data_IF_385715786302
#
_entry.id   IF_385715786302
#
_cell.length_a   1.000
_cell.length_b   1.000
_cell.length_c   1.000
_cell.angle_alpha   90.00
_cell.angle_beta   90.00
_cell.angle_gamma   90.00
#
_symmetry.space_group_name_H-M   'P 1'
#
loop_
_entity.id
_entity.type
_entity.pdbx_description
1 polymer ?
#
# COMPACT_ATOMS: atom_id res chain seq x y z
N UNK A 1 -13.47 29.20 -29.85
CA UNK A 1 -12.71 27.98 -29.21
C UNK A 1 -14.08 27.20 -29.23
N UNK A 2 -14.27 25.65 -29.95
CA UNK A 2 -15.29 25.06 -29.62
C UNK A 2 -15.25 24.22 -28.50
N UNK A 3 -15.54 23.93 -27.20
CA UNK A 3 -15.54 23.11 -26.10
C UNK A 3 -16.57 22.10 -26.44
N UNK A 4 -15.50 21.10 -26.72
CA UNK A 4 -15.67 19.51 -27.20
C UNK A 4 -16.51 19.34 -25.84
N UNK A 5 -17.90 18.86 -25.76
CA UNK A 5 -18.75 18.39 -25.08
C UNK A 5 -18.20 17.44 -24.50
N UNK A 6 -17.56 16.95 -23.08
CA UNK A 6 -17.18 15.02 -23.10
C UNK A 6 -18.83 14.53 -22.98
N UNK A 7 -18.82 13.67 -23.78
CA UNK A 7 -19.88 12.89 -23.76
C UNK A 7 -19.89 12.09 -22.90
N UNK A 8 -20.97 12.42 -22.16
CA UNK A 8 -21.30 11.66 -20.48
C UNK A 8 -22.14 10.72 -20.89
N UNK A 9 -22.16 9.90 -21.76
CA UNK A 9 -22.57 8.51 -21.89
C UNK A 9 -22.19 8.03 -19.85
N UNK A 10 -23.46 7.53 -20.06
CA UNK A 10 -23.63 7.17 -18.65
C UNK A 10 -23.60 5.39 -18.44
N UNK A 11 -22.75 5.10 -18.57
CA UNK A 11 -22.02 3.73 -18.31
C UNK A 11 -23.12 2.82 -17.63
N UNK A 12 -24.43 2.86 -17.96
CA UNK A 12 -25.15 1.77 -17.98
C UNK A 12 -23.99 0.57 -18.63
N UNK A 13 -23.81 -0.72 -17.68
CA UNK A 13 -23.09 -1.62 -18.21
C UNK A 13 -24.02 -2.38 -18.63
N UNK A 14 -23.98 -2.68 -19.77
CA UNK A 14 -25.10 -3.66 -20.43
C UNK A 14 -24.63 -4.75 -21.49
N UNK A 15 -24.52 -5.73 -20.77
CA UNK A 15 -23.72 -7.14 -21.03
C UNK A 15 -24.55 -7.61 -22.82
N UNK A 16 -25.44 -7.31 -23.20
CA UNK A 16 -25.76 -7.72 -24.44
C UNK A 16 -25.06 -6.54 -25.48
N UNK A 17 -25.01 -5.51 -25.49
CA UNK A 17 -24.30 -4.69 -26.29
C UNK A 17 -22.47 -4.50 -26.57
N UNK A 18 -22.14 -5.31 -25.55
CA UNK A 18 -20.25 -5.37 -25.47
C UNK A 18 -19.70 -6.23 -26.65
N UNK A 19 -19.61 -5.94 -27.32
CA UNK A 19 -18.76 -6.33 -28.39
C UNK A 19 -17.74 -7.06 -28.24
N UNK A 20 -18.42 -8.66 -28.81
CA UNK A 20 -17.58 -9.74 -28.62
C UNK A 20 -15.94 -9.35 -29.22
N UNK A 21 -15.99 -8.74 -29.93
CA UNK A 21 -14.60 -8.15 -30.80
C UNK A 21 -13.73 -7.38 -29.42
N UNK A 22 -14.37 -6.43 -29.01
CA UNK A 22 -13.31 -5.82 -27.61
C UNK A 22 -13.17 -6.78 -27.03
N UNK A 23 -13.69 -7.66 -26.18
CA UNK A 23 -13.71 -8.59 -24.92
C UNK A 23 -12.86 -9.81 -25.73
N UNK A 24 -12.25 -10.01 -26.75
CA UNK A 24 -11.58 -10.92 -27.50
C UNK A 24 -10.28 -10.33 -27.74
N UNK A 25 -9.86 -8.88 -27.93
CA UNK A 25 -8.91 -8.25 -27.87
C UNK A 25 -8.25 -7.82 -26.84
N UNK A 26 -9.02 -7.45 -25.09
CA UNK A 26 -8.63 -7.86 -23.98
C UNK A 26 -8.27 -8.52 -23.75
N UNK A 27 -8.87 -9.98 -23.41
CA UNK A 27 -8.18 -10.84 -23.25
C UNK A 27 -6.79 -11.19 -23.85
N UNK A 28 -6.68 -11.01 -25.64
CA UNK A 28 -5.45 -11.19 -25.93
C UNK A 28 -4.02 -10.28 -25.52
N UNK A 29 -5.12 -9.25 -25.19
CA UNK A 29 -3.79 -8.33 -24.49
C UNK A 29 -3.76 -8.70 -23.44
N UNK A 30 -4.50 -9.18 -23.01
CA UNK A 30 -4.41 -9.68 -21.38
C UNK A 30 -3.50 -11.05 -21.00
N UNK A 31 -3.41 -11.81 -21.95
CA UNK A 31 -2.39 -12.98 -22.20
C UNK A 31 -1.10 -12.99 -22.61
N UNK A 32 -1.08 -11.87 -23.33
CA UNK A 32 0.34 -11.31 -24.11
C UNK A 32 0.95 -10.76 -22.54
N UNK A 33 0.41 -9.88 -22.05
CA UNK A 33 0.98 -9.24 -20.64
C UNK A 33 1.17 -10.24 -19.34
N UNK A 34 0.36 -11.30 -18.87
CA UNK A 34 0.41 -11.66 -17.85
C UNK A 34 1.59 -12.99 -18.23
N UNK A 35 2.09 -12.89 -16.66
CA UNK A 35 3.37 -13.93 -16.51
C UNK A 35 2.17 -14.49 -15.25
N UNK A 36 2.33 -16.17 -15.67
CA UNK A 36 1.75 -16.75 -15.02
C UNK A 36 2.76 -17.97 -14.56
N UNK A 37 2.81 -18.16 -13.26
CA UNK A 37 3.29 -19.03 -12.50
C UNK A 37 3.41 -20.82 -12.94
N UNK A 38 2.10 -21.62 -13.25
CA UNK A 38 1.65 -22.76 -13.22
C UNK A 38 1.67 -22.17 -14.63
N UNK A 39 1.01 -23.49 -15.90
CA UNK A 39 0.35 -23.90 -16.64
C UNK A 39 -0.46 -24.02 -16.85
N UNK A 40 -1.87 -22.74 -16.79
CA UNK A 40 -3.47 -23.15 -16.87
C UNK A 40 -3.79 -23.08 -18.34
N UNK A 41 -5.00 -24.20 -18.22
CA UNK A 41 -5.67 -24.17 -19.63
C UNK A 41 -6.03 -22.70 -19.84
N UNK A 42 -6.33 -21.99 -21.28
CA UNK A 42 -6.18 -20.74 -22.00
C UNK A 42 -8.34 -20.75 -21.25
N UNK A 43 -9.17 -21.74 -21.16
CA UNK A 43 -10.44 -21.68 -20.12
C UNK A 43 -10.29 -20.97 -18.84
N UNK A 44 -9.36 -21.47 -18.17
CA UNK A 44 -8.93 -21.19 -16.92
C UNK A 44 -8.80 -19.47 -16.78
N UNK A 45 -7.51 -19.26 -17.54
CA UNK A 45 -7.00 -17.92 -17.87
C UNK A 45 -8.25 -16.87 -18.60
N UNK A 46 -9.00 -17.91 -19.02
CA UNK A 46 -10.29 -16.71 -19.69
C UNK A 46 -11.30 -16.45 -18.47
N UNK A 47 -11.32 -17.57 -17.10
CA UNK A 47 -12.16 -17.21 -16.12
C UNK A 47 -11.76 -16.12 -15.25
N UNK A 48 -10.36 -16.27 -14.61
CA UNK A 48 -9.69 -15.44 -13.86
C UNK A 48 -9.79 -13.82 -14.97
N UNK A 49 -9.61 -13.72 -15.86
CA UNK A 49 -9.75 -12.37 -16.38
C UNK A 49 -11.04 -11.46 -16.86
N UNK A 50 -12.13 -12.96 -16.80
CA UNK A 50 -13.55 -11.91 -16.66
C UNK A 50 -13.88 -11.61 -15.05
N UNK A 51 -13.00 -12.19 -14.12
CA UNK A 51 -13.67 -12.21 -12.99
C UNK A 51 -12.58 -10.54 -12.81
N UNK A 52 -11.60 -10.47 -12.88
CA UNK A 52 -10.52 -9.37 -13.04
C UNK A 52 -11.26 -8.11 -13.41
N UNK A 53 -11.71 -8.34 -15.02
CA UNK A 53 -12.48 -7.05 -15.81
C UNK A 53 -13.89 -6.98 -14.69
N UNK A 54 -14.50 -7.37 -14.29
CA UNK A 54 -15.81 -6.98 -13.52
C UNK A 54 -15.38 -6.38 -12.18
N UNK A 55 -14.51 -6.84 -11.76
CA UNK A 55 -13.77 -6.24 -10.30
C UNK A 55 -13.08 -4.66 -11.23
N UNK A 56 -12.35 -4.55 -11.66
CA UNK A 56 -12.14 -3.30 -12.32
C UNK A 56 -13.21 -2.30 -12.77
N UNK A 57 -14.38 -3.09 -13.61
CA UNK A 57 -15.35 -2.25 -14.20
C UNK A 57 -16.32 -1.91 -12.53
N UNK A 58 -16.32 -2.74 -11.47
CA UNK A 58 -17.11 -2.45 -10.37
C UNK A 58 -16.34 -1.45 -9.25
N UNK A 59 -15.09 -0.76 -9.30
CA UNK A 59 -14.24 -0.18 -8.83
C UNK A 59 -14.53 0.74 -9.58
N UNK A 60 -14.36 0.99 -10.85
CA UNK A 60 -15.26 2.44 -11.31
C UNK A 60 -16.55 2.92 -11.06
N UNK A 61 -17.52 2.21 -11.16
CA UNK A 61 -18.45 2.73 -10.69
C UNK A 61 -18.34 3.42 -9.24
N UNK A 62 -17.37 2.34 -8.25
CA UNK A 62 -17.66 3.15 -6.81
C UNK A 62 -16.59 4.15 -6.78
N UNK A 63 -16.04 4.60 -7.37
CA UNK A 63 -14.81 5.51 -7.71
C UNK A 63 -15.40 6.85 -6.73
N UNK A 64 -16.34 7.53 -7.69
CA UNK A 64 -16.99 8.25 -7.05
C UNK A 64 -17.51 8.85 -5.29
N UNK A 65 -17.85 7.31 -4.87
CA UNK A 65 -18.87 6.93 -3.52
C UNK A 65 -16.95 7.13 -2.58
N UNK A 66 -16.12 6.35 -2.75
CA UNK A 66 -14.66 5.98 -2.39
C UNK A 66 -13.74 7.33 -2.20
N UNK A 67 -14.31 8.57 -3.26
CA UNK A 67 -13.97 9.83 -3.35
C UNK A 67 -14.96 10.67 -2.47
N UNK A 68 -15.69 10.64 -2.15
CA UNK A 68 -16.86 11.16 -1.04
C UNK A 68 -16.59 10.59 0.07
N UNK A 69 -16.96 9.35 0.57
CA UNK A 69 -15.87 8.43 1.49
C UNK A 69 -14.98 9.53 2.06
N UNK A 70 -13.91 9.07 1.78
CA UNK A 70 -12.50 9.86 1.94
C UNK A 70 -12.86 11.39 2.31
N UNK A 71 -13.08 11.71 1.36
CA UNK A 71 -13.42 13.51 1.48
C UNK A 71 -14.38 13.79 2.81
N UNK A 72 -15.63 12.93 3.32
CA UNK A 72 -15.60 12.75 4.45
C UNK A 72 -15.04 12.57 5.64
N UNK A 73 -14.12 11.38 5.27
CA UNK A 73 -13.26 10.91 6.82
C UNK A 73 -11.95 11.62 6.85
N UNK A 74 -11.71 12.49 6.09
CA UNK A 74 -10.53 13.82 5.93
C UNK A 74 -11.26 15.07 6.45
N UNK A 75 -12.46 14.98 6.53
CA UNK A 75 -13.48 16.28 7.02
C UNK A 75 -13.07 15.98 8.56
N UNK A 76 -13.49 14.88 8.99
CA UNK A 76 -13.94 14.35 10.42
C UNK A 76 -12.40 14.45 11.34
N UNK A 77 -11.05 13.89 10.66
CA UNK A 77 -10.25 13.97 10.82
C UNK A 77 -9.80 15.60 11.49
N UNK A 78 -9.74 16.15 10.63
CA UNK A 78 -9.37 18.03 10.39
C UNK A 78 -9.99 18.24 11.32
N UNK A 79 -11.29 17.72 11.37
CA UNK A 79 -12.34 18.90 12.79
C UNK A 79 -11.82 18.19 14.04
N UNK A 80 -11.65 16.84 14.61
CA UNK A 80 -11.25 16.41 15.40
C UNK A 80 -9.67 16.27 16.00
N UNK A 81 -8.65 16.47 14.83
CA UNK A 81 -7.03 16.65 14.77
C UNK A 81 -6.96 17.14 16.43
N UNK A 82 -7.15 18.27 16.48
CA UNK A 82 -6.65 19.10 17.54
C UNK A 82 -7.27 18.66 18.57
N UNK A 83 -8.65 17.71 18.64
CA UNK A 83 -8.61 16.96 19.90
C UNK A 83 -8.18 15.66 20.34
N UNK A 84 -7.46 15.17 19.04
CA UNK A 84 -6.80 13.63 19.32
C UNK A 84 -5.36 14.26 20.52
N UNK A 85 -5.89 13.82 21.36
CA UNK A 85 -4.95 14.33 22.75
C UNK A 85 -4.17 12.59 22.45
N UNK A 86 -3.04 12.74 21.65
CA UNK A 86 -2.47 11.26 21.85
C UNK A 86 -1.91 10.67 22.94
N UNK A 87 -1.24 11.85 23.66
CA UNK A 87 -0.96 10.84 25.26
C UNK A 87 -1.64 10.34 25.87
N UNK A 88 -3.26 10.21 25.53
CA UNK A 88 -4.22 9.39 26.24
C UNK A 88 -4.95 8.23 25.77
N UNK A 89 -4.68 7.94 24.30
CA UNK A 89 -4.83 7.29 23.49
C UNK A 89 -4.51 5.49 23.92
N UNK A 90 -5.40 4.72 24.45
CA UNK A 90 -5.02 3.75 24.79
C UNK A 90 -3.93 3.09 23.94
N UNK A 91 -3.26 1.99 24.36
CA UNK A 91 -2.34 0.88 23.39
C UNK A 91 -3.20 -0.20 23.40
N UNK A 92 -4.00 -0.43 22.70
CA UNK A 92 -5.04 -1.04 22.09
C UNK A 92 -4.82 -2.33 21.68
N UNK A 93 -5.00 -3.74 22.42
CA UNK A 93 -3.93 -4.92 22.53
C UNK A 93 -3.42 -5.73 21.05
N UNK A 94 -3.72 -5.08 19.88
CA UNK A 94 -3.63 -5.14 18.53
C UNK A 94 -1.98 -4.40 18.17
N UNK A 95 -1.98 -2.93 18.83
CA UNK A 95 -1.27 -2.19 18.85
C UNK A 95 0.31 -3.01 19.41
N UNK A 96 1.21 -3.40 18.56
CA UNK A 96 2.60 -3.49 18.96
C UNK A 96 3.47 -2.70 17.67
N UNK A 97 4.41 -1.35 18.29
CA UNK A 97 5.31 -1.38 19.35
C UNK A 97 5.45 -0.37 19.64
N UNK A 98 6.11 0.24 20.78
CA UNK A 98 6.84 0.89 21.11
C UNK A 98 7.35 1.60 20.22
N UNK A 99 7.47 3.12 20.20
CA UNK A 99 8.14 4.55 18.89
C UNK A 99 9.08 3.66 18.52
N UNK A 100 9.99 3.11 17.33
CA UNK A 100 11.12 3.36 17.07
C UNK A 100 11.92 4.14 17.19
N UNK A 101 12.86 3.85 17.91
CA UNK A 101 14.36 4.62 18.94
C UNK A 101 14.54 5.73 17.58
N UNK A 102 14.09 6.70 17.75
CA UNK A 102 15.08 7.59 16.60
C UNK A 102 16.47 7.32 15.98
N UNK A 103 16.43 7.57 14.58
CA UNK A 103 17.82 7.21 13.81
C UNK A 103 18.99 7.86 14.57
N UNK A 104 18.60 8.66 15.54
CA UNK A 104 19.72 9.81 16.39
C UNK A 104 19.96 8.78 17.58
N UNK A 105 19.18 8.01 18.21
CA UNK A 105 18.80 7.42 19.71
C UNK A 105 19.37 6.38 18.92
N UNK A 106 19.10 5.38 18.31
CA UNK A 106 19.97 4.29 17.93
C UNK A 106 21.60 4.20 17.53
N UNK A 107 21.60 5.36 17.25
CA UNK A 107 23.65 5.38 16.95
C UNK A 107 24.05 5.61 18.16
N UNK A 108 23.44 6.98 18.60
CA UNK A 108 23.92 7.21 19.94
C UNK A 108 24.65 5.62 20.74
N UNK A 109 23.30 4.84 20.73
CA UNK A 109 23.43 3.66 21.94
C UNK A 109 24.98 2.72 21.47
N UNK A 110 24.55 2.67 19.80
CA UNK A 110 25.37 1.71 19.56
C UNK A 110 26.94 2.54 19.22
N UNK A 111 27.53 3.89 18.89
CA UNK A 111 28.92 4.07 19.87
C UNK A 111 28.84 4.35 20.71
N UNK A 112 27.82 4.11 22.31
CA UNK A 112 28.68 4.06 23.40
C UNK A 112 29.23 2.54 23.86
N UNK A 113 28.20 1.72 23.49
CA UNK A 113 28.39 0.13 23.66
C UNK A 113 30.02 0.20 22.38
N UNK A 114 29.85 0.66 21.46
CA UNK A 114 31.46 0.14 20.93
C UNK A 114 32.16 0.61 21.57
N UNK A 115 32.33 1.52 22.18
CA UNK A 115 32.72 2.42 23.20
C UNK A 115 33.51 1.84 24.38
N UNK A 116 32.76 1.40 24.80
CA UNK A 116 32.84 0.66 26.02
C UNK A 116 33.79 -0.69 25.73
N UNK A 117 33.77 -1.81 24.74
CA UNK A 117 34.26 -2.40 24.35
C UNK A 117 35.71 -1.92 24.14
N UNK A 118 35.89 -1.27 23.01
CA UNK A 118 37.59 -0.40 22.95
C UNK A 118 37.97 -0.07 24.26
N UNK A 119 37.30 0.39 25.54
CA UNK A 119 37.75 0.76 26.86
C UNK A 119 38.25 -0.65 27.09
N UNK A 120 37.22 -1.90 27.60
CA UNK A 120 37.81 -2.81 28.03
C UNK A 120 38.75 -3.64 27.72
N UNK A 121 38.91 -3.28 25.85
CA UNK A 121 40.06 -3.87 25.30
C UNK A 121 41.69 -3.49 25.74
N UNK A 122 41.87 -1.74 25.86
CA UNK A 122 42.51 -1.09 26.76
C UNK A 122 43.11 -1.19 27.73
N UNK A 123 42.05 -1.83 28.75
CA UNK A 123 42.46 -1.90 29.89
C UNK A 123 42.84 -3.17 29.85
N UNK A 124 42.65 -4.23 28.96
CA UNK A 124 43.27 -5.99 29.20
C UNK A 124 44.69 -5.71 28.96
N UNK A 125 44.75 -4.87 27.78
CA UNK A 125 46.01 -5.11 26.88
C UNK A 125 47.02 -3.72 27.99
N UNK A 126 46.53 -3.00 28.74
CA UNK A 126 47.06 -2.18 29.72
C UNK A 126 47.90 -3.13 31.00
N UNK A 127 47.06 -3.56 31.37
CA UNK A 127 47.11 -4.86 32.55
C UNK A 127 48.41 -5.73 32.13
N UNK A 128 47.90 -6.43 30.64
CA UNK A 128 48.58 -7.32 29.91
C UNK A 128 50.41 -6.99 29.76
N UNK A 129 50.32 -5.56 29.73
CA UNK A 129 51.54 -4.72 29.55
C UNK A 129 52.67 -4.66 30.99
N UNK A 130 51.69 -4.34 31.68
CA UNK A 130 52.27 -4.04 33.33
C UNK A 130 53.15 -5.50 34.09
N UNK A 131 52.97 -6.64 33.54
CA UNK A 131 53.37 -7.48 33.46
C UNK A 131 54.62 -8.14 33.12
#
# INVERSE_FOLDING_TARGET
MAQKQKDQRVLVYDPEHESNTLLINEFRAYIKNAKFIKNYSELEIFGYFKEIRWMQATDEKLESQIQEANRRQRKIIAKYENYIEYDYWSEDPIAQQTKPLSKTKRIVILVIFTLLFVIMLLIIIGLNKWW
#
